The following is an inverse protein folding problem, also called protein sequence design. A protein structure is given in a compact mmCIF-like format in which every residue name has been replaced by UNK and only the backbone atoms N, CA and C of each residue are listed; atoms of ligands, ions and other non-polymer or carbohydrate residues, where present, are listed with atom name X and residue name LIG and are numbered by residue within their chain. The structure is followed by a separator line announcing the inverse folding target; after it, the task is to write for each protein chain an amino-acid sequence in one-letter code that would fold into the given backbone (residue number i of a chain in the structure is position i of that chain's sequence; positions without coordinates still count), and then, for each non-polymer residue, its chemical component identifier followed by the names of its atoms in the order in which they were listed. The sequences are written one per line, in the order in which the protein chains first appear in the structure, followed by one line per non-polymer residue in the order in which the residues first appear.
data_IF_105465880881
#
_entry.id   IF_105465880881
#
_cell.length_a   1.000
_cell.length_b   1.000
_cell.length_c   1.000
_cell.angle_alpha   90.00
_cell.angle_beta   90.00
_cell.angle_gamma   90.00
#
_symmetry.space_group_name_H-M   'P 1'
#
loop_
_entity.id
_entity.type
_entity.pdbx_description
1 polymer ?
#
# COMPACT_ATOMS: atom_id res chain seq x y z
N UNK A 1 9.32 -71.60 42.77
CA UNK A 1 10.01 -71.53 42.80
C UNK A 1 9.69 -70.68 41.74
N UNK A 2 9.53 -70.09 41.01
CA UNK A 2 9.63 -69.24 40.28
C UNK A 2 9.46 -68.62 39.68
N UNK A 3 9.14 -67.62 39.39
CA UNK A 3 8.74 -67.10 38.68
C UNK A 3 8.95 -66.09 37.87
N UNK A 4 8.82 -66.00 37.58
CA UNK A 4 8.65 -64.58 37.09
C UNK A 4 8.82 -63.97 36.60
N UNK A 5 8.60 -63.11 36.00
CA UNK A 5 8.12 -62.79 35.58
C UNK A 5 8.06 -61.87 34.69
N UNK A 6 8.32 -61.11 34.19
CA UNK A 6 8.40 -60.77 33.36
C UNK A 6 7.69 -59.80 33.04
N UNK A 7 7.79 -59.11 32.72
CA UNK A 7 7.52 -58.08 32.34
C UNK A 7 7.74 -57.40 31.03
N UNK A 8 7.51 -57.05 30.86
CA UNK A 8 7.05 -56.67 29.81
C UNK A 8 6.92 -54.65 29.69
N UNK A 9 7.45 -54.74 29.73
CA UNK A 9 7.81 -53.64 29.13
C UNK A 9 7.06 -52.69 27.93
N UNK A 10 6.80 -52.30 27.73
CA UNK A 10 6.25 -51.99 26.78
C UNK A 10 6.33 -50.46 26.29
N UNK A 11 6.67 -50.23 26.21
CA UNK A 11 7.11 -49.15 25.17
C UNK A 11 6.33 -48.35 24.30
N UNK A 12 6.20 -47.73 24.51
CA UNK A 12 4.80 -46.94 23.90
C UNK A 12 5.64 -46.23 23.12
N UNK A 13 5.50 -45.72 22.49
CA UNK A 13 6.17 -44.66 22.29
C UNK A 13 5.80 -44.53 21.09
N UNK A 14 5.54 -43.25 21.49
CA UNK A 14 4.64 -42.32 20.71
C UNK A 14 5.44 -41.60 19.99
N UNK A 15 5.12 -41.26 19.28
CA UNK A 15 5.61 -40.29 18.63
C UNK A 15 4.86 -39.34 18.03
N UNK A 16 5.33 -38.38 17.94
CA UNK A 16 4.86 -37.57 17.87
C UNK A 16 4.96 -36.99 16.62
N UNK A 17 4.44 -36.69 16.13
CA UNK A 17 4.96 -36.05 14.96
C UNK A 17 4.69 -34.78 15.15
N UNK A 18 5.18 -34.16 15.06
CA UNK A 18 5.57 -32.63 14.51
C UNK A 18 5.29 -32.56 13.38
N UNK A 19 4.26 -32.10 12.97
CA UNK A 19 4.57 -31.71 12.01
C UNK A 19 4.67 -30.25 11.65
N UNK A 20 5.50 -29.82 10.99
CA UNK A 20 5.67 -28.17 10.89
C UNK A 20 4.89 -28.08 9.85
N UNK A 21 3.88 -27.60 10.16
CA UNK A 21 2.94 -26.64 9.66
C UNK A 21 3.82 -25.84 8.63
N UNK A 22 4.26 -25.61 8.03
CA UNK A 22 4.85 -24.94 7.15
C UNK A 22 4.21 -23.35 6.89
N UNK A 23 4.02 -22.81 7.64
CA UNK A 23 2.98 -21.49 7.37
C UNK A 23 4.21 -20.99 6.36
N UNK A 24 3.50 -20.87 5.65
CA UNK A 24 4.27 -19.50 4.70
C UNK A 24 3.59 -18.35 4.63
N UNK A 25 4.64 -17.68 5.27
CA UNK A 25 4.50 -16.35 5.39
C UNK A 25 3.60 -15.86 4.38
N UNK A 26 2.75 -15.03 4.52
CA UNK A 26 2.94 -14.38 3.69
C UNK A 26 3.48 -12.81 3.48
N UNK A 27 3.88 -12.79 2.86
CA UNK A 27 4.71 -11.71 2.78
C UNK A 27 3.90 -10.84 2.36
N UNK A 28 3.51 -10.79 1.01
CA UNK A 28 1.96 -10.56 0.20
C UNK A 28 1.36 -9.24 0.54
N UNK A 29 0.89 -9.66 2.03
CA UNK A 29 -0.36 -8.68 2.00
C UNK A 29 0.64 -7.46 2.94
N UNK A 30 1.56 -7.99 3.44
CA UNK A 30 2.49 -7.17 4.34
C UNK A 30 2.82 -5.69 3.59
N UNK A 31 3.22 -5.63 2.81
CA UNK A 31 3.86 -4.90 1.84
C UNK A 31 2.75 -3.65 1.56
N UNK A 32 1.63 -4.05 1.27
CA UNK A 32 0.44 -2.80 1.32
C UNK A 32 0.60 -1.63 2.34
N UNK A 33 0.88 -2.48 3.58
CA UNK A 33 0.70 -1.92 4.85
C UNK A 33 1.90 -1.34 5.31
N UNK A 34 3.34 -1.64 4.79
CA UNK A 34 4.48 -1.18 5.23
C UNK A 34 4.78 0.29 4.39
N UNK A 35 3.90 0.66 3.32
CA UNK A 35 3.89 1.71 2.94
C UNK A 35 2.76 2.61 3.07
N UNK A 36 2.73 4.34 3.20
CA UNK A 36 2.11 5.31 3.00
C UNK A 36 2.30 6.55 1.83
N UNK A 37 1.46 6.76 1.35
CA UNK A 37 1.34 8.00 0.38
C UNK A 37 1.01 9.15 0.90
N UNK A 38 1.52 9.94 1.44
CA UNK A 38 1.38 11.41 2.00
C UNK A 38 1.42 12.80 1.14
N UNK A 39 0.10 13.39 1.63
CA UNK A 39 -0.06 14.84 0.34
C UNK A 39 1.75 15.86 0.78
N UNK A 40 1.99 16.36 0.46
CA UNK A 40 2.87 17.24 0.13
C UNK A 40 2.66 18.95 0.25
N UNK A 41 2.17 19.67 0.92
CA UNK A 41 2.44 20.82 0.63
C UNK A 41 0.96 21.30 0.04
N UNK A 42 0.08 21.85 -0.42
CA UNK A 42 -0.92 22.50 -0.97
C UNK A 42 -1.09 22.42 -2.42
N UNK A 43 -2.03 21.78 -2.88
CA UNK A 43 -1.89 21.64 -4.77
C UNK A 43 -1.86 23.16 -5.13
N UNK A 44 -1.16 22.51 -6.66
CA UNK A 44 -0.56 24.10 -7.12
C UNK A 44 -1.68 24.45 -8.40
N UNK A 45 -1.90 25.64 -8.59
CA UNK A 45 -2.78 25.73 -9.60
C UNK A 45 -2.23 25.43 -10.95
N UNK A 46 -2.60 24.94 -12.18
CA UNK A 46 -2.09 25.21 -13.45
C UNK A 46 -2.44 25.31 -14.40
N UNK A 47 -2.59 25.79 -15.77
CA UNK A 47 -3.53 26.16 -16.87
C UNK A 47 -4.11 25.42 -16.99
N UNK A 48 -5.18 25.95 -17.54
CA UNK A 48 -6.38 24.91 -18.01
C UNK A 48 -7.07 25.01 -16.60
N UNK A 49 -7.22 25.49 -15.63
CA UNK A 49 -8.20 24.64 -14.65
C UNK A 49 -7.56 23.49 -13.75
N UNK A 50 -6.31 22.80 -14.36
CA UNK A 50 -5.53 21.81 -13.75
C UNK A 50 -5.14 22.40 -12.52
N UNK A 51 -4.74 21.41 -11.34
CA UNK A 51 -4.37 21.32 -10.19
C UNK A 51 -2.86 20.26 -10.59
N UNK A 52 -1.68 20.54 -9.81
CA UNK A 52 -0.58 19.76 -9.49
C UNK A 52 -0.38 19.29 -7.86
N UNK A 53 -0.64 18.54 -7.78
CA UNK A 53 -0.47 17.77 -6.35
C UNK A 53 0.55 16.92 -6.03
N UNK A 54 1.38 17.08 -5.11
CA UNK A 54 3.05 16.45 -5.06
C UNK A 54 2.31 15.26 -3.77
N UNK A 55 3.30 14.28 -3.66
CA UNK A 55 2.79 12.75 -3.34
C UNK A 55 4.04 12.64 -2.26
N UNK A 56 4.19 12.31 -1.38
CA UNK A 56 5.70 11.32 -0.77
C UNK A 56 4.93 10.20 -0.64
N UNK A 57 5.86 9.21 -0.64
CA UNK A 57 5.65 7.53 -0.39
C UNK A 57 6.62 7.37 0.72
N UNK A 58 5.86 6.76 1.75
CA UNK A 58 6.94 6.74 2.69
C UNK A 58 6.92 4.90 3.20
N UNK A 59 7.82 4.78 3.84
CA UNK A 59 8.16 3.57 4.28
C UNK A 59 7.38 3.37 5.86
N UNK A 60 7.00 2.62 6.32
CA UNK A 60 6.70 2.24 7.52
C UNK A 60 7.39 1.33 8.63
N UNK A 61 8.09 1.35 9.46
CA UNK A 61 7.16 2.38 10.68
C UNK A 61 8.25 3.55 10.66
N UNK A 62 9.45 3.45 9.99
CA UNK A 62 9.94 4.45 10.35
C UNK A 62 10.51 5.52 9.16
N UNK A 63 9.26 5.78 8.36
CA UNK A 63 8.74 6.92 7.28
C UNK A 63 9.54 7.43 6.54
N UNK A 64 10.60 6.17 6.15
CA UNK A 64 11.72 6.92 4.92
C UNK A 64 11.07 6.94 3.88
N UNK A 65 11.17 8.00 3.19
CA UNK A 65 10.70 8.49 2.09
C UNK A 65 11.28 7.19 0.89
N UNK A 66 10.75 6.91 -0.31
CA UNK A 66 10.83 6.28 -1.09
C UNK A 66 10.99 6.67 -2.46
N UNK A 67 11.41 7.50 -3.05
CA UNK A 67 11.84 7.89 -4.17
C UNK A 67 11.88 7.51 -5.43
N UNK A 68 11.85 5.85 -5.57
CA UNK A 68 12.05 4.94 -6.80
C UNK A 68 11.15 4.49 -7.22
N UNK A 69 10.01 4.52 -6.38
CA UNK A 69 8.76 3.35 -6.45
C UNK A 69 8.33 3.95 -8.32
N UNK A 70 7.69 3.25 -9.01
CA UNK A 70 6.47 3.72 -10.19
C UNK A 70 5.63 3.43 -9.83
N UNK A 71 4.54 4.66 -10.14
CA UNK A 71 3.85 4.92 -9.87
C UNK A 71 2.67 4.90 -10.84
N UNK A 72 2.24 3.70 -11.46
CA UNK A 72 1.85 3.41 -12.63
C UNK A 72 -0.26 3.49 -12.62
N UNK A 73 -0.81 4.10 -12.00
CA UNK A 73 -2.27 3.84 -11.45
C UNK A 73 -2.04 4.86 -10.96
N UNK A 74 -3.40 6.05 -11.82
CA UNK A 74 -3.51 7.54 -10.69
C UNK A 74 -4.93 7.54 -11.24
N UNK A 75 -5.79 8.17 -10.21
CA UNK A 75 -7.32 8.14 -10.50
C UNK A 75 -8.33 8.89 -8.94
N UNK A 76 -8.53 9.96 -9.77
CA UNK A 76 -8.98 11.02 -8.89
C UNK A 76 -10.97 11.02 -8.55
N UNK A 77 -11.53 11.10 -7.58
CA UNK A 77 -13.06 11.21 -7.32
C UNK A 77 -12.92 11.88 -6.26
N UNK A 78 -14.75 12.22 -6.44
CA UNK A 78 -14.94 13.35 -4.89
C UNK A 78 -15.83 12.26 -4.12
N UNK A 79 -15.17 10.75 -3.83
CA UNK A 79 -15.72 10.36 -2.67
C UNK A 79 -15.62 10.80 -1.40
N UNK A 80 -14.32 11.64 -1.01
CA UNK A 80 -14.90 12.44 0.23
C UNK A 80 -15.83 13.38 0.39
N UNK A 81 -16.17 13.83 -0.90
CA UNK A 81 -17.68 14.59 -0.91
C UNK A 81 -18.99 13.95 -1.15
N UNK A 82 -18.63 12.81 -0.80
CA UNK A 82 -19.68 11.43 -0.98
C UNK A 82 -20.22 11.78 -2.69
N UNK A 83 -19.34 12.24 -3.35
CA UNK A 83 -19.61 11.69 -4.93
C UNK A 83 -18.78 11.07 -5.50
N UNK A 84 -18.77 9.41 -4.98
CA UNK A 84 -17.54 8.96 -5.78
C UNK A 84 -17.53 8.80 -6.84
N UNK A 85 -18.69 8.66 -8.21
CA UNK A 85 -19.40 8.46 -9.10
C UNK A 85 -18.43 9.90 -9.98
N UNK A 86 -18.14 10.82 -9.24
CA UNK A 86 -17.69 11.74 -9.94
C UNK A 86 -15.94 11.88 -10.27
N UNK A 87 -15.36 11.77 -11.23
CA UNK A 87 -14.87 11.16 -11.46
C UNK A 87 -13.31 12.40 -12.00
N UNK A 88 -12.46 12.55 -11.99
CA UNK A 88 -11.19 13.45 -12.94
C UNK A 88 -10.20 12.88 -13.82
N UNK A 89 -9.70 13.40 -14.82
CA UNK A 89 -8.34 12.87 -15.39
C UNK A 89 -7.03 13.08 -14.32
N UNK A 90 -5.98 12.60 -14.40
CA UNK A 90 -4.75 12.44 -13.57
C UNK A 90 -4.21 11.77 -14.50
N UNK A 91 -3.02 13.05 -14.53
CA UNK A 91 -1.66 12.85 -14.98
C UNK A 91 -0.44 12.63 -14.41
N UNK A 92 -0.27 11.42 -14.72
CA UNK A 92 1.20 11.52 -13.99
C UNK A 92 2.43 11.96 -14.64
N UNK A 93 3.06 13.50 -13.51
CA UNK A 93 4.46 14.19 -14.43
C UNK A 93 5.17 13.22 -13.94
N UNK A 94 6.41 13.49 -14.27
CA UNK A 94 7.57 13.39 -14.02
C UNK A 94 7.78 13.50 -12.44
N UNK A 95 8.34 12.90 -11.47
CA UNK A 95 8.77 13.27 -9.96
C UNK A 95 9.98 14.09 -10.19
N UNK A 96 9.77 14.68 -8.91
CA UNK A 96 10.65 15.74 -8.56
C UNK A 96 11.46 15.94 -7.40
N UNK A 97 12.54 15.65 -6.97
CA UNK A 97 12.91 16.53 -5.51
C UNK A 97 12.12 15.08 -4.80
N UNK A 98 12.09 13.63 -5.56
CA UNK A 98 11.69 13.08 -4.49
C UNK A 98 10.41 12.66 -4.22
N UNK A 99 9.89 13.51 -5.16
CA UNK A 99 8.12 13.68 -4.54
C UNK A 99 7.66 13.32 -6.10
N UNK A 100 6.50 12.38 -5.99
CA UNK A 100 5.44 11.82 -6.87
C UNK A 100 4.75 13.02 -7.11
N UNK A 101 4.30 13.72 -8.35
CA UNK A 101 3.44 14.54 -9.23
C UNK A 101 2.57 14.29 -10.05
N UNK A 102 1.56 14.72 -9.77
CA UNK A 102 -0.07 14.13 -10.56
C UNK A 102 -0.53 15.46 -10.73
N UNK A 103 -1.40 15.78 -12.25
CA UNK A 103 -1.76 16.73 -12.72
C UNK A 103 -2.83 16.41 -13.04
N UNK A 104 -4.31 16.93 -12.05
CA UNK A 104 -5.71 16.81 -11.96
C UNK A 104 -6.34 17.69 -12.66
N UNK A 105 -7.31 17.31 -13.69
CA UNK A 105 -8.57 18.52 -13.84
C UNK A 105 -9.66 18.30 -13.25
N UNK A 106 -9.72 19.06 -12.18
CA UNK A 106 -10.99 18.69 -11.75
C UNK A 106 -12.10 19.39 -11.97
N UNK A 107 -13.27 18.23 -12.18
CA UNK A 107 -14.76 19.31 -12.85
C UNK A 107 -14.97 20.49 -11.75
N UNK A 108 -15.18 20.32 -10.43
CA UNK A 108 -15.78 21.27 -9.56
C UNK A 108 -14.50 21.27 -8.38
N UNK A 109 -14.45 22.39 -7.78
CA UNK A 109 -14.28 22.59 -6.70
C UNK A 109 -14.60 21.45 -5.41
N UNK A 110 -13.36 21.45 -4.86
CA UNK A 110 -13.92 20.59 -3.46
C UNK A 110 -12.85 19.70 -3.24
N UNK A 111 -13.22 18.62 -2.20
CA UNK A 111 -11.68 17.77 -1.53
C UNK A 111 -12.22 16.43 -3.03
N UNK A 112 -11.23 16.10 -3.13
CA UNK A 112 -10.82 15.22 -4.09
C UNK A 112 -9.85 14.04 -3.72
N UNK A 113 -10.10 12.66 -3.46
CA UNK A 113 -9.69 11.52 -3.21
C UNK A 113 -8.80 10.92 -5.18
N UNK A 114 -7.34 11.01 -4.87
CA UNK A 114 -6.60 10.73 -5.41
C UNK A 114 -6.07 8.97 -5.08
N UNK A 115 -6.27 7.93 -6.11
CA UNK A 115 -6.06 6.75 -5.54
C UNK A 115 -5.05 6.25 -6.33
N UNK A 116 -3.82 6.23 -5.77
CA UNK A 116 -2.55 5.62 -6.18
C UNK A 116 -2.24 4.52 -6.20
N UNK A 117 -1.39 4.14 -7.01
CA UNK A 117 -0.67 2.34 -7.30
C UNK A 117 0.44 2.32 -8.19
N UNK A 118 1.64 1.50 -7.05
CA UNK A 118 2.68 1.70 -7.38
C UNK A 118 3.57 0.56 -7.17
N UNK A 119 4.48 -0.13 -7.92
CA UNK A 119 5.66 -0.90 -7.82
C UNK A 119 6.83 -0.01 -7.30
N UNK A 120 6.92 -0.89 -6.13
CA UNK A 120 8.18 -0.48 -5.41
C UNK A 120 9.20 -1.37 -5.54
N UNK A 121 10.68 -1.00 -6.01
CA UNK A 121 11.45 -2.21 -6.01
C UNK A 121 11.85 -2.89 -4.48
N UNK A 122 11.69 -4.55 -4.92
CA UNK A 122 11.86 -5.11 -3.84
C UNK A 122 10.55 -5.79 -3.58
N UNK A 123 9.55 -4.91 -3.66
CA UNK A 123 7.97 -5.22 -3.05
C UNK A 123 7.59 -6.12 -4.29
N UNK A 124 7.09 -7.47 -3.71
CA UNK A 124 6.55 -8.06 -4.59
C UNK A 124 4.93 -7.54 -5.33
N UNK A 125 4.37 -7.50 -3.87
CA UNK A 125 2.63 -6.74 -4.04
C UNK A 125 2.91 -5.32 -4.69
N UNK A 126 1.84 -4.91 -5.10
CA UNK A 126 1.97 -3.26 -5.39
C UNK A 126 1.60 -2.58 -4.21
N UNK A 127 1.75 -1.64 -4.33
CA UNK A 127 1.33 -0.57 -3.58
C UNK A 127 0.06 0.06 -3.48
N UNK A 128 -0.87 0.15 -3.07
CA UNK A 128 -2.06 1.10 -3.04
C UNK A 128 -2.47 1.74 -1.93
N UNK A 129 -2.73 2.92 -2.18
CA UNK A 129 -3.17 4.08 -1.38
C UNK A 129 -3.69 5.37 -1.82
N UNK A 130 -4.15 6.43 -0.75
CA UNK A 130 -4.76 7.69 -1.20
C UNK A 130 -4.56 8.40 -0.57
N UNK A 131 -4.50 10.15 -1.39
CA UNK A 131 -4.44 11.08 -0.30
C UNK A 131 -5.48 11.93 -1.06
N UNK A 132 -5.80 12.84 -0.06
CA UNK A 132 -7.24 13.53 -0.24
C UNK A 132 -6.75 15.01 -0.48
N UNK A 133 -7.12 15.84 -1.42
CA UNK A 133 -6.90 17.60 -1.76
C UNK A 133 -7.55 18.20 -1.82
N UNK A 134 -7.88 19.33 -1.39
CA UNK A 134 -9.07 20.22 -1.79
C UNK A 134 -8.25 20.89 -3.43
N UNK A 135 -9.06 20.69 -4.27
CA UNK A 135 -8.70 21.42 -5.50
C UNK A 135 -9.48 22.29 -5.35
N UNK A 136 -9.31 22.91 -6.46
CA UNK A 136 -9.81 24.81 -7.14
C UNK A 136 -10.50 24.38 -8.45
N UNK A 137 -11.16 24.78 -9.21
CA UNK A 137 -11.75 24.78 -10.29
C UNK A 137 -11.21 26.15 -11.10
#
# INVERSE_FOLDING_TARGET
MSPKHSVRGVAALALGLAIPSGVAPSTASAAAQDYRFELVGKPQPARGGKSVVQVRLVRLPDGKPVADAVVFEAKADMGPASMAAMTAPVRVLPPQGGLYRFEVEPGMAGPWAINLAAKVQGEAETVRGSVTAELAK
#
